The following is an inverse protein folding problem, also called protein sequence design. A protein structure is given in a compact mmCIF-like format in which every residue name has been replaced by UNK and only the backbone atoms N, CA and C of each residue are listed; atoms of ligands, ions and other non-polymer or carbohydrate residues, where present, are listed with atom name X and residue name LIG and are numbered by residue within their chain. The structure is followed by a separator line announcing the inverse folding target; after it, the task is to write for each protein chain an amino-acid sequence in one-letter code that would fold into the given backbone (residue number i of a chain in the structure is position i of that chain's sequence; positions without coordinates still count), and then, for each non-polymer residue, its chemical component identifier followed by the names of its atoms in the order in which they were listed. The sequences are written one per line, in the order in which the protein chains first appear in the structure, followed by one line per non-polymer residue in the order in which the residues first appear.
data_IF_043416130154
#
_entry.id   IF_043416130154
#
_cell.length_a   1.000
_cell.length_b   1.000
_cell.length_c   1.000
_cell.angle_alpha   90.00
_cell.angle_beta   90.00
_cell.angle_gamma   90.00
#
_symmetry.space_group_name_H-M   'P 1'
#
loop_
_entity.id
_entity.type
_entity.pdbx_description
1 polymer ?
#
# COMPACT_ATOMS: atom_id res chain seq x y z
N UNK A 1 6.30 26.78 -12.23
CA UNK A 1 7.24 26.31 -12.20
C UNK A 1 6.91 25.22 -10.95
N UNK A 2 6.27 23.68 -10.97
CA UNK A 2 6.31 23.39 -9.78
C UNK A 2 6.77 22.43 -8.91
N UNK A 3 7.97 23.11 -8.16
CA UNK A 3 8.76 22.12 -7.40
C UNK A 3 8.21 20.97 -6.92
N UNK A 4 8.38 19.91 -7.45
CA UNK A 4 8.44 18.71 -6.52
C UNK A 4 9.25 18.40 -5.32
N UNK A 5 8.52 18.40 -4.12
CA UNK A 5 9.55 18.25 -2.81
C UNK A 5 10.07 16.61 -3.38
N UNK A 6 11.25 17.18 -2.99
CA UNK A 6 12.32 15.85 -2.91
C UNK A 6 12.02 14.56 -2.39
N UNK A 7 11.40 13.61 -2.62
CA UNK A 7 10.99 12.46 -1.95
C UNK A 7 12.78 11.87 -2.00
N UNK A 8 12.62 12.00 -0.40
CA UNK A 8 13.51 11.40 0.40
C UNK A 8 13.23 9.85 0.10
N UNK A 9 14.68 8.82 -0.04
CA UNK A 9 14.30 7.66 0.66
C UNK A 9 14.85 7.11 1.98
N UNK A 10 13.76 7.10 2.59
CA UNK A 10 14.25 6.60 3.72
C UNK A 10 14.82 4.87 4.23
N UNK A 11 15.95 4.88 3.64
CA UNK A 11 16.53 4.00 3.68
C UNK A 11 16.66 2.60 4.97
N UNK A 12 15.51 2.28 5.56
CA UNK A 12 16.12 1.47 6.70
C UNK A 12 16.05 0.14 6.27
N UNK A 13 16.73 -0.87 6.87
CA UNK A 13 16.67 -2.16 6.83
C UNK A 13 15.44 -2.84 7.21
N UNK A 14 14.79 -2.96 6.67
CA UNK A 14 13.50 -3.74 6.87
C UNK A 14 13.49 -4.66 8.32
N UNK A 15 13.41 -4.07 9.32
CA UNK A 15 12.53 -4.71 10.60
C UNK A 15 11.74 -5.26 10.11
N UNK A 16 11.68 -6.75 10.59
CA UNK A 16 10.56 -7.70 10.20
C UNK A 16 9.29 -6.88 10.08
N UNK A 17 8.55 -7.04 9.02
CA UNK A 17 7.19 -6.20 8.95
C UNK A 17 5.72 -6.82 9.36
N UNK A 18 5.11 -6.66 10.01
CA UNK A 18 3.95 -7.17 10.49
C UNK A 18 2.48 -7.02 9.94
N UNK A 19 1.88 -7.08 9.03
CA UNK A 19 0.83 -7.08 7.97
C UNK A 19 -0.37 -7.25 8.39
N UNK A 20 -1.02 -6.27 8.67
CA UNK A 20 -1.95 -5.90 9.59
C UNK A 20 -3.71 -6.28 8.62
N UNK A 21 -3.47 -5.31 7.41
CA UNK A 21 -4.51 -5.27 6.58
C UNK A 21 -3.81 -5.10 5.37
N UNK A 22 -4.66 -4.84 4.27
CA UNK A 22 -4.12 -4.54 2.75
C UNK A 22 -3.17 -3.31 2.59
N UNK A 23 -3.54 -2.36 3.66
CA UNK A 23 -2.72 -0.76 3.53
C UNK A 23 -2.17 -0.50 4.59
N UNK A 24 -2.29 -1.34 5.63
CA UNK A 24 -1.62 -0.95 6.87
C UNK A 24 -0.53 -2.11 7.45
N UNK A 25 0.61 -1.56 7.50
CA UNK A 25 2.02 -2.57 8.42
C UNK A 25 2.61 -2.34 9.22
N UNK A 26 2.88 -2.91 9.93
CA UNK A 26 3.96 -2.07 11.45
C UNK A 26 4.94 -2.81 11.04
N UNK A 27 6.31 -2.01 11.50
CA UNK A 27 7.60 -3.03 12.12
C UNK A 27 7.48 -2.90 13.15
N UNK A 28 8.28 -3.63 13.57
CA UNK A 28 8.92 -4.74 14.48
C UNK A 28 8.98 -4.07 16.16
N UNK A 29 9.85 -2.55 15.64
CA UNK A 29 9.80 -1.66 16.89
C UNK A 29 8.23 -0.55 17.31
N UNK A 30 7.63 -1.04 16.54
CA UNK A 30 6.05 -0.44 16.67
C UNK A 30 5.57 0.60 15.88
N UNK A 31 6.29 1.17 15.05
CA UNK A 31 6.15 2.16 13.95
C UNK A 31 5.36 1.60 13.14
N UNK A 32 3.91 2.20 12.50
CA UNK A 32 2.68 2.11 11.77
C UNK A 32 3.02 2.86 10.72
N UNK A 33 2.63 2.01 9.22
CA UNK A 33 2.47 2.90 8.21
C UNK A 33 1.36 2.38 7.56
N UNK A 34 0.86 3.44 6.53
CA UNK A 34 -0.19 3.59 5.98
C UNK A 34 -0.02 4.09 4.59
N UNK A 35 -0.10 3.04 3.74
CA UNK A 35 0.22 3.03 2.53
C UNK A 35 -0.54 4.22 1.56
N UNK A 36 -0.53 4.65 1.13
CA UNK A 36 -1.19 5.93 0.78
C UNK A 36 -1.45 5.65 -0.56
N UNK A 37 -2.32 6.22 -1.24
CA UNK A 37 -3.25 6.13 -2.15
C UNK A 37 -3.64 4.38 -3.27
N UNK A 38 -3.92 3.90 -1.85
CA UNK A 38 -4.70 2.94 -2.09
C UNK A 38 -5.83 2.61 -0.72
N UNK A 39 -6.77 2.26 -1.28
CA UNK A 39 -8.08 1.43 -0.15
C UNK A 39 -8.04 0.17 -0.12
N UNK A 40 -7.79 -0.72 0.94
CA UNK A 40 -7.70 -2.08 0.67
C UNK A 40 -8.90 -2.39 1.98
N UNK A 41 -9.86 -3.77 1.73
CA UNK A 41 -10.99 -4.51 2.67
C UNK A 41 -9.76 -4.36 4.09
N UNK A 42 -10.15 -3.84 5.02
CA UNK A 42 -9.85 -4.17 6.63
C UNK A 42 -10.90 -5.23 7.16
N UNK A 43 -9.46 -6.37 8.12
CA UNK A 43 -9.62 -7.63 8.70
C UNK A 43 -10.59 -6.62 10.33
N UNK A 44 -10.37 -5.65 10.74
CA UNK A 44 -10.65 -5.66 11.96
C UNK A 44 -12.29 -4.99 12.27
N UNK A 45 -12.66 -4.38 10.97
CA UNK A 45 -13.86 -3.84 10.47
C UNK A 45 -14.52 -4.27 9.23
N UNK A 46 -14.35 -5.01 8.80
CA UNK A 46 -14.69 -6.14 7.77
C UNK A 46 -16.67 -5.68 8.01
N UNK A 47 -17.77 -5.06 7.28
CA UNK A 47 -18.52 -5.24 7.32
C UNK A 47 -19.76 -6.55 6.74
N UNK A 48 -18.98 -7.25 6.04
CA UNK A 48 -19.29 -8.80 5.45
C UNK A 48 -17.73 -9.75 5.40
N UNK A 49 -19.11 -10.61 5.41
CA UNK A 49 -17.90 -12.13 4.74
C UNK A 49 -16.75 -11.84 3.72
N UNK A 50 -17.67 -11.31 2.87
CA UNK A 50 -16.48 -11.19 1.13
C UNK A 50 -16.05 -10.10 1.13
N UNK A 51 -15.58 -8.52 2.00
CA UNK A 51 -14.92 -7.99 2.66
C UNK A 51 -13.50 -8.64 3.56
N UNK A 52 -13.74 -9.58 4.50
CA UNK A 52 -13.30 -10.48 5.61
C UNK A 52 -11.94 -10.91 4.75
N UNK A 53 -12.78 -12.22 3.81
CA UNK A 53 -12.07 -12.71 2.55
C UNK A 53 -11.16 -12.09 1.89
N UNK A 54 -11.65 -10.93 1.28
CA UNK A 54 -10.80 -10.40 0.30
C UNK A 54 -9.54 -9.63 1.33
N UNK A 55 -9.79 -8.91 2.24
CA UNK A 55 -8.60 -8.38 3.35
C UNK A 55 -8.07 -9.44 3.74
N UNK A 56 -8.25 -10.88 4.31
CA UNK A 56 -7.27 -12.42 4.61
C UNK A 56 -6.56 -12.13 3.00
N UNK A 57 -6.87 -11.99 1.84
CA UNK A 57 -6.13 -12.76 0.65
C UNK A 57 -5.43 -11.47 0.59
N UNK A 58 -6.01 -9.89 0.72
CA UNK A 58 -4.79 -9.41 0.28
C UNK A 58 -3.62 -9.49 1.42
N UNK A 59 -3.69 -9.40 2.44
CA UNK A 59 -2.65 -9.56 4.03
C UNK A 59 -1.86 -10.81 3.25
N UNK A 60 -2.27 -11.75 3.04
CA UNK A 60 -1.50 -12.87 2.27
C UNK A 60 -0.56 -12.72 1.25
N UNK A 61 -1.32 -12.27 0.75
CA UNK A 61 -0.49 -11.70 -0.74
C UNK A 61 0.95 -10.56 -0.63
N UNK A 62 0.27 -9.58 0.39
CA UNK A 62 1.51 -9.01 1.02
C UNK A 62 2.40 -9.55 1.49
N UNK A 63 2.00 -10.19 2.53
CA UNK A 63 3.17 -11.38 3.20
C UNK A 63 4.12 -12.22 2.17
N UNK A 64 3.32 -12.72 1.13
CA UNK A 64 4.18 -13.57 -0.09
C UNK A 64 5.58 -12.22 -0.74
N UNK A 65 4.67 -11.39 -0.98
CA UNK A 65 5.96 -10.25 -1.50
C UNK A 65 6.90 -9.66 -0.33
N UNK A 66 6.57 -9.66 0.81
CA UNK A 66 7.79 -9.80 1.87
C UNK A 66 8.84 -10.70 1.89
N UNK A 67 8.40 -11.57 2.32
CA UNK A 67 9.43 -13.09 2.20
C UNK A 67 10.23 -12.78 1.32
N UNK A 68 11.57 -12.78 2.22
CA UNK A 68 12.84 -12.99 1.38
C UNK A 68 12.85 -11.82 0.43
N UNK A 69 12.69 -10.76 0.54
CA UNK A 69 12.75 -9.62 -0.53
C UNK A 69 12.98 -8.17 0.46
N UNK A 70 13.90 -7.48 -0.52
CA UNK A 70 14.16 -6.14 0.43
C UNK A 70 13.20 -5.56 0.22
N UNK A 71 13.39 -4.79 1.31
CA UNK A 71 12.10 -3.53 1.61
C UNK A 71 11.99 -2.08 1.98
N UNK A 72 11.60 -1.38 1.62
CA UNK A 72 12.30 -0.12 1.71
C UNK A 72 10.64 0.44 1.90
N UNK A 73 10.67 2.24 2.70
CA UNK A 73 9.44 2.98 2.34
C UNK A 73 9.81 4.35 1.62
N UNK A 74 9.60 4.86 1.04
CA UNK A 74 9.66 6.03 0.01
C UNK A 74 8.04 7.22 0.93
N UNK A 75 8.67 8.14 1.16
CA UNK A 75 7.63 9.13 1.82
C UNK A 75 8.35 10.51 2.22
N UNK A 76 7.53 11.36 2.40
CA UNK A 76 7.96 12.66 2.81
C UNK A 76 9.45 12.87 4.05
N UNK A 77 10.09 13.73 3.85
CA UNK A 77 11.29 14.02 5.25
C UNK A 77 10.87 15.56 5.65
N UNK A 78 9.98 15.81 6.83
CA UNK A 78 10.05 14.86 7.68
C UNK A 78 8.77 14.18 7.08
N UNK A 79 8.39 13.07 8.13
CA UNK A 79 7.33 11.85 7.68
C UNK A 79 5.88 12.91 8.04
N UNK A 80 4.96 12.42 6.88
CA UNK A 80 3.65 12.62 7.33
C UNK A 80 3.08 11.89 8.40
N UNK A 81 2.45 12.24 8.85
CA UNK A 81 1.22 11.34 9.72
C UNK A 81 0.24 11.69 9.76
N UNK A 82 -0.99 10.56 9.96
CA UNK A 82 -2.37 10.60 9.38
C UNK A 82 -2.89 11.28 10.92
N UNK A 83 -4.55 11.37 10.92
CA UNK A 83 -4.89 11.83 11.95
C UNK A 83 -4.49 10.57 13.53
N UNK A 84 -4.59 9.35 12.91
CA UNK A 84 -4.16 8.21 13.94
C UNK A 84 -2.87 7.96 14.38
N UNK A 85 -2.18 8.70 14.05
CA UNK A 85 -0.58 8.80 14.17
C UNK A 85 0.35 7.95 13.11
N UNK A 86 -0.17 7.21 12.45
CA UNK A 86 0.59 5.93 10.78
C UNK A 86 1.21 6.99 9.97
N UNK A 87 2.52 6.77 10.18
CA UNK A 87 3.51 7.47 8.65
C UNK A 87 2.54 6.93 7.58
N UNK A 88 2.88 8.12 6.65
CA UNK A 88 2.30 7.80 5.38
C UNK A 88 3.82 7.97 4.36
N UNK A 89 3.72 6.65 3.94
CA UNK A 89 5.25 6.33 3.10
C UNK A 89 4.50 5.10 2.10
N UNK A 90 5.00 5.19 1.01
CA UNK A 90 5.03 4.03 -0.07
C UNK A 90 5.90 2.82 0.34
N UNK A 91 5.60 1.53 0.16
CA UNK A 91 5.91 0.09 0.29
C UNK A 91 6.63 -0.10 -0.53
N UNK A 92 8.05 -0.08 -0.44
CA UNK A 92 9.02 -0.39 -2.09
C UNK A 92 9.64 -1.84 -1.42
N UNK A 93 9.17 -3.41 -2.29
CA UNK A 93 9.46 -4.16 -2.39
C UNK A 93 10.39 -4.52 -3.92
N UNK A 94 11.71 -5.19 -3.59
CA UNK A 94 12.41 -5.38 -4.74
C UNK A 94 12.61 -4.34 -5.47
N UNK A 95 12.28 -3.27 -5.16
CA UNK A 95 12.33 -1.40 -6.12
C UNK A 95 10.78 -1.65 -6.71
N UNK A 96 9.69 -2.38 -6.55
CA UNK A 96 8.08 -2.30 -6.69
C UNK A 96 7.74 -1.67 -6.05
N UNK A 97 6.47 -0.31 -6.33
CA UNK A 97 5.66 -0.33 -5.78
C UNK A 97 4.52 -1.46 -4.80
N UNK A 98 4.62 -1.62 -3.43
CA UNK A 98 3.42 -2.82 -3.20
C UNK A 98 2.50 -2.46 -3.61
N UNK A 99 1.58 -1.05 -3.27
CA UNK A 99 0.40 -0.66 -3.26
C UNK A 99 0.05 -0.39 -4.80
N UNK A 100 1.00 -0.62 -5.89
CA UNK A 100 0.40 -0.20 -7.11
C UNK A 100 0.20 -1.85 -7.81
N UNK A 101 1.14 -3.06 -6.91
CA UNK A 101 0.70 -4.66 -7.25
C UNK A 101 -0.55 -4.79 -6.70
N UNK A 102 -0.94 -4.30 -5.43
CA UNK A 102 -1.68 -4.50 -4.85
C UNK A 102 -3.45 -4.43 -5.61
N UNK A 103 -3.08 -3.02 -6.48
CA UNK A 103 -3.99 -2.95 -7.37
C UNK A 103 -3.91 -3.08 -8.59
N UNK A 104 -3.23 -3.80 -9.04
CA UNK A 104 -3.13 -4.70 -10.78
C UNK A 104 -3.46 -5.92 -10.26
N UNK A 105 -3.51 -6.35 -9.04
CA UNK A 105 -4.21 -7.65 -8.93
C UNK A 105 -5.27 -7.47 -8.03
N UNK A 106 -5.92 -6.52 -8.06
CA UNK A 106 -7.53 -6.51 -7.83
C UNK A 106 -7.54 -6.57 -6.34
N UNK A 107 -6.61 -6.83 -5.24
CA UNK A 107 -6.23 -6.60 -4.11
C UNK A 107 -7.02 -5.50 -3.32
N UNK A 108 -6.58 -4.13 -3.91
CA UNK A 108 -6.91 -2.90 -3.09
C UNK A 108 -6.95 -2.21 -4.90
N UNK A 109 -8.02 -0.72 -4.25
CA UNK A 109 -8.51 0.17 -5.07
C UNK A 109 -7.55 1.49 -5.33
N UNK A 110 -7.39 2.51 -5.88
CA UNK A 110 -6.62 3.37 -5.91
C UNK A 110 -7.79 4.05 -5.04
N UNK A 111 -7.09 4.72 -3.79
CA UNK A 111 -7.55 6.23 -2.64
C UNK A 111 -8.35 7.38 -3.58
N UNK A 112 -9.13 7.31 -3.12
CA UNK A 112 -10.51 8.29 -3.61
C UNK A 112 -11.28 9.11 -2.84
N UNK A 113 -10.77 10.00 -1.74
CA UNK A 113 -10.80 10.20 -0.72
C UNK A 113 -11.95 9.88 0.50
N UNK A 114 -12.03 8.41 0.11
CA UNK A 114 -13.17 7.63 1.33
C UNK A 114 -12.69 6.71 0.88
N UNK A 115 -12.75 5.57 2.06
CA UNK A 115 -12.99 4.17 2.16
C UNK A 115 -14.27 3.73 1.13
N UNK A 116 -13.81 2.48 0.24
CA UNK A 116 -15.07 1.73 -0.92
C UNK A 116 -16.01 1.02 -0.17
N UNK A 117 -17.01 0.64 -0.77
CA UNK A 117 -17.75 -0.64 -0.11
C UNK A 117 -17.15 -2.08 -0.78
N UNK A 118 -16.67 -3.02 0.24
CA UNK A 118 -16.06 -4.11 -0.51
C UNK A 118 -17.24 -4.99 -0.06
N UNK A 119 -18.30 -5.25 0.25
CA UNK A 119 -19.44 -6.14 0.27
C UNK A 119 -19.72 -6.58 -1.05
N UNK A 120 -20.34 -5.64 -2.26
CA UNK A 120 -20.59 -6.01 -3.62
C UNK A 120 -19.30 -7.02 -4.07
N UNK A 121 -19.80 -8.07 -4.32
CA UNK A 121 -18.57 -8.82 -4.99
C UNK A 121 -18.07 -8.40 -6.24
N UNK A 122 -16.65 -8.04 -6.58
CA UNK A 122 -15.87 -7.61 -7.49
C UNK A 122 -16.49 -6.81 -8.82
N UNK A 123 -16.73 -5.70 -8.51
CA UNK A 123 -16.66 -4.40 -9.34
C UNK A 123 -15.35 -4.70 -9.74
N UNK A 124 -14.79 -5.61 -10.47
CA UNK A 124 -13.69 -5.65 -11.53
C UNK A 124 -13.64 -5.06 -12.54
N UNK A 125 -14.41 -4.30 -13.15
CA UNK A 125 -14.83 -3.53 -13.84
C UNK A 125 -14.10 -1.88 -13.99
N UNK A 126 -12.85 -1.99 -15.03
CA UNK A 126 -11.88 -1.19 -15.06
C UNK A 126 -10.38 -0.45 -13.96
N UNK A 127 -9.59 -1.10 -15.00
CA UNK A 127 -8.42 -0.83 -14.31
C UNK A 127 -8.50 0.70 -15.15
N UNK A 128 -8.61 1.64 -13.91
CA UNK A 128 -8.72 2.71 -13.93
C UNK A 128 -7.45 3.80 -14.37
N UNK A 129 -6.95 4.92 -15.27
CA UNK A 129 -5.97 5.54 -15.21
C UNK A 129 -4.72 5.92 -14.08
N UNK A 130 -5.31 5.67 -12.92
CA UNK A 130 -4.81 5.57 -11.42
C UNK A 130 -4.13 4.61 -11.40
N UNK A 131 -4.21 3.44 -11.80
CA UNK A 131 -3.56 1.90 -12.05
C UNK A 131 -2.07 2.51 -12.78
N UNK A 132 -2.47 2.94 -13.99
CA UNK A 132 -1.82 3.17 -15.07
C UNK A 132 -0.93 4.70 -14.52
N UNK A 133 -1.26 5.21 -13.49
CA UNK A 133 -0.23 6.00 -13.03
C UNK A 133 0.62 5.58 -11.99
N UNK A 134 0.69 4.19 -11.69
CA UNK A 134 1.09 4.15 -10.52
C UNK A 134 2.29 3.04 -11.44
N UNK A 135 1.97 2.10 -11.99
CA UNK A 135 2.61 1.15 -13.31
C UNK A 135 3.90 2.02 -14.33
N UNK A 136 3.34 3.30 -14.91
CA UNK A 136 4.03 4.59 -15.04
C UNK A 136 5.51 4.67 -14.92
N UNK A 137 5.76 4.52 -12.98
CA UNK A 137 6.70 5.35 -12.77
C UNK A 137 7.54 3.96 -12.05
N UNK A 138 7.71 2.63 -12.56
CA UNK A 138 8.18 1.87 -12.03
C UNK A 138 9.16 1.68 -13.10
N UNK A 139 8.79 1.93 -14.65
CA UNK A 139 9.83 1.67 -15.73
C UNK A 139 10.92 2.98 -16.11
N UNK A 140 11.36 3.66 -15.15
CA UNK A 140 12.19 5.27 -15.46
C UNK A 140 13.45 4.90 -14.74
N UNK A 141 13.01 3.99 -13.73
CA UNK A 141 14.20 3.92 -12.76
C UNK A 141 14.97 2.99 -12.68
N UNK A 142 14.94 2.02 -14.25
CA UNK A 142 15.73 0.94 -14.22
C UNK A 142 16.59 0.75 -15.31
N UNK A 143 17.54 2.33 -15.40
CA UNK A 143 18.21 2.68 -16.20
C UNK A 143 19.03 2.75 -15.51
#
# INVERSE_FOLDING_TARGET
MRAFPLSSLIAGLAAALIVIDGDTVHTADGEKYRLPGIDAAEIGHAQCEAELRLALLTKHRLEQMLDGAEVRFRGESPPRRDRYGRVLADLIINGQDAGCILIKEGYARPWRGRREDWCAGKDAERVDAAALSCVASNEREAE
#
